data_IF_361260169675
#
_entry.id   IF_361260169675
#
_cell.length_a   1.000
_cell.length_b   1.000
_cell.length_c   1.000
_cell.angle_alpha   90.00
_cell.angle_beta   90.00
_cell.angle_gamma   90.00
#
_symmetry.space_group_name_H-M   'P 1'
#
loop_
_entity.id
_entity.type
_entity.pdbx_description
1 polymer ?
#
# COMPACT_ATOMS: atom_id res chain seq x y z
N UNK A 1 0.83 -2.54 -2.11
CA UNK A 1 2.09 -2.50 -1.41
C UNK A 1 2.18 -2.33 -0.33
N UNK A 2 3.55 -3.03 0.40
CA UNK A 2 3.28 -3.10 1.98
C UNK A 2 2.67 -4.33 2.57
N UNK A 3 2.65 -4.66 3.60
CA UNK A 3 2.72 -3.60 4.57
C UNK A 3 4.22 -3.25 4.99
N UNK A 4 5.04 -2.05 4.38
CA UNK A 4 6.15 -1.27 4.72
C UNK A 4 6.54 -0.84 6.18
N UNK A 5 7.98 -0.76 6.48
CA UNK A 5 8.29 -0.20 7.53
C UNK A 5 8.49 -1.23 8.57
N UNK A 6 8.53 -2.35 8.65
CA UNK A 6 7.95 -3.38 9.63
C UNK A 6 9.29 -4.12 10.22
N UNK A 7 10.07 -4.34 9.09
CA UNK A 7 11.37 -4.87 9.84
C UNK A 7 12.71 -3.97 9.12
N UNK A 8 13.48 -4.22 9.98
CA UNK A 8 14.48 -3.28 10.28
C UNK A 8 15.37 -3.35 8.77
N UNK A 9 15.76 -4.24 8.07
CA UNK A 9 16.49 -4.40 6.73
C UNK A 9 15.75 -4.62 5.54
N UNK A 10 14.34 -4.01 5.43
CA UNK A 10 13.38 -3.57 4.95
C UNK A 10 13.80 -2.64 3.16
N UNK A 11 13.80 -3.13 1.79
CA UNK A 11 14.31 -2.16 0.78
C UNK A 11 13.36 -0.81 -0.11
N UNK A 12 13.57 -0.27 -0.08
CA UNK A 12 12.93 0.52 -1.12
C UNK A 12 12.08 -0.44 -2.38
N UNK A 13 10.64 0.03 -2.54
CA UNK A 13 9.89 -0.14 -2.91
C UNK A 13 9.90 0.85 -4.46
N UNK A 14 11.11 0.73 -5.82
CA UNK A 14 10.54 2.25 -6.75
C UNK A 14 10.18 1.47 -7.98
N UNK A 15 9.55 2.40 -8.80
CA UNK A 15 9.35 1.84 -10.16
C UNK A 15 8.73 0.83 -10.85
N UNK A 16 7.26 0.78 -9.64
CA UNK A 16 6.73 0.09 -9.82
C UNK A 16 5.57 0.74 -10.82
N UNK A 17 4.82 -0.53 -11.71
CA UNK A 17 3.85 -0.48 -12.40
C UNK A 17 2.38 -1.13 -12.96
N UNK A 18 1.66 -1.07 -12.53
CA UNK A 18 0.42 -1.33 -12.58
C UNK A 18 -0.73 -1.24 -13.57
N UNK A 19 -1.01 -2.44 -14.78
CA UNK A 19 -1.80 -1.32 -15.84
C UNK A 19 -2.84 -2.88 -16.29
N UNK A 20 -3.70 -2.30 -17.42
CA UNK A 20 -4.75 -3.07 -17.98
C UNK A 20 -5.38 -3.99 -16.71
N UNK A 21 -5.76 -4.12 -16.13
CA UNK A 21 -6.53 -4.53 -14.79
C UNK A 21 -7.76 -4.27 -14.61
N UNK A 22 -8.70 -5.25 -13.88
CA UNK A 22 -9.87 -5.29 -13.24
C UNK A 22 -9.89 -5.05 -11.63
N UNK A 23 -10.30 -4.56 -10.42
CA UNK A 23 -10.69 -5.47 -9.88
C UNK A 23 -12.27 -5.48 -9.09
N UNK A 24 -12.67 -6.14 -8.70
CA UNK A 24 -14.03 -6.69 -8.79
C UNK A 24 -14.50 -7.31 -7.80
N UNK A 25 -15.17 -6.92 -6.93
CA UNK A 25 -16.15 -7.08 -5.67
C UNK A 25 -15.24 -7.74 -4.69
N UNK A 26 -13.78 -6.68 -4.58
CA UNK A 26 -13.06 -6.28 -3.36
C UNK A 26 -13.29 -5.64 -2.53
N UNK A 27 -12.46 -5.57 -1.28
CA UNK A 27 -13.10 -4.79 -0.26
C UNK A 27 -11.97 -3.49 -0.64
N UNK A 28 -10.81 -3.71 -1.25
CA UNK A 28 -9.59 -2.35 -1.40
C UNK A 28 -9.03 -2.77 -3.14
N UNK A 29 -9.06 -2.11 -4.23
CA UNK A 29 -8.58 -1.75 -5.11
C UNK A 29 -6.76 -1.55 -5.15
N UNK A 30 -6.23 -0.12 -5.29
CA UNK A 30 -4.97 -0.07 -5.08
C UNK A 30 -4.79 0.00 -3.59
N UNK A 31 -3.91 -0.56 -2.64
CA UNK A 31 -3.76 -0.10 -1.43
C UNK A 31 -2.04 -0.08 -1.53
N UNK A 32 -1.78 0.95 -0.60
CA UNK A 32 -0.30 0.86 0.28
C UNK A 32 -0.55 1.63 1.32
N UNK A 33 0.30 0.52 2.40
CA UNK A 33 -0.13 0.42 3.37
C UNK A 33 2.01 0.49 4.06
N UNK A 34 2.12 1.54 4.73
CA UNK A 34 3.22 1.66 5.57
C UNK A 34 3.01 1.03 7.44
N UNK A 35 3.94 1.00 8.34
CA UNK A 35 3.93 1.04 10.04
C UNK A 35 3.73 2.23 10.39
N UNK A 36 3.07 2.85 11.08
CA UNK A 36 3.58 3.66 12.07
C UNK A 36 5.22 3.73 12.69
N UNK A 37 6.31 4.81 12.97
CA UNK A 37 7.80 4.65 13.29
C UNK A 37 8.23 4.01 12.03
N UNK A 38 8.14 3.34 10.94
CA UNK A 38 8.42 3.34 9.78
C UNK A 38 10.08 3.89 9.59
N UNK A 39 11.04 3.44 9.59
CA UNK A 39 12.41 4.08 9.12
C UNK A 39 12.39 4.80 7.61
N UNK A 40 13.78 4.72 7.20
CA UNK A 40 13.68 5.37 6.13
C UNK A 40 13.32 4.30 4.92
N UNK A 41 12.21 4.15 4.56
CA UNK A 41 12.23 3.33 3.89
C UNK A 41 11.29 4.12 2.32
N UNK A 42 11.77 4.18 1.57
CA UNK A 42 11.01 4.36 0.16
C UNK A 42 10.17 4.08 -0.71
N UNK A 43 8.62 4.48 -0.64
CA UNK A 43 7.77 3.95 -1.88
C UNK A 43 7.70 5.06 -2.66
N UNK A 44 8.32 5.17 -4.29
CA UNK A 44 8.09 5.92 -5.17
C UNK A 44 8.33 5.69 -6.45
N UNK A 45 7.61 6.51 -7.27
CA UNK A 45 7.59 6.38 -8.48
C UNK A 45 6.71 5.14 -8.82
N UNK A 46 5.64 5.24 -8.47
CA UNK A 46 4.63 4.18 -9.11
C UNK A 46 3.37 4.68 -9.78
N UNK A 47 3.65 3.62 -10.88
CA UNK A 47 2.21 4.17 -12.06
C UNK A 47 1.11 2.83 -11.81
N UNK A 48 0.01 3.84 -11.53
CA UNK A 48 -1.40 2.78 -11.92
C UNK A 48 -2.23 3.18 -13.06
N UNK A 49 -2.61 2.40 -14.35
CA UNK A 49 -2.65 3.11 -15.57
C UNK A 49 -3.75 2.01 -16.17
N UNK A 50 -4.84 2.26 -16.27
CA UNK A 50 -5.70 1.46 -17.23
C UNK A 50 -6.55 0.61 -16.48
N UNK A 51 -6.68 1.19 -14.78
CA UNK A 51 -7.42 -0.11 -14.62
C UNK A 51 -9.26 0.41 -14.08
N UNK A 52 -9.49 -0.84 -14.33
CA UNK A 52 -11.40 -0.85 -13.98
C UNK A 52 -11.44 -1.18 -12.24
N UNK A 53 -12.15 -0.29 -11.74
CA UNK A 53 -12.67 -0.81 -10.59
C UNK A 53 -14.27 -1.05 -10.46
N UNK A 54 -14.73 -2.51 -10.35
CA UNK A 54 -15.88 -2.49 -10.49
C UNK A 54 -16.86 -3.10 -8.91
N UNK A 55 -17.39 -2.51 -7.99
CA UNK A 55 -17.97 -2.85 -7.17
C UNK A 55 -17.35 -2.85 -6.01
N UNK A 56 -15.81 -1.64 -6.07
CA UNK A 56 -14.77 -2.20 -4.75
C UNK A 56 -15.42 -0.91 -3.68
N UNK A 57 -15.00 -1.65 -2.75
CA UNK A 57 -15.11 -0.81 -1.71
C UNK A 57 -14.54 0.31 -1.21
N UNK A 58 -12.98 -0.08 -0.88
CA UNK A 58 -11.78 0.95 -1.53
C UNK A 58 -11.07 1.28 -2.56
N UNK A 59 -11.62 1.71 -3.48
CA UNK A 59 -10.74 1.57 -4.99
C UNK A 59 -9.69 2.16 -5.21
N UNK A 60 -8.87 3.35 -4.04
CA UNK A 60 -7.62 3.58 -3.71
C UNK A 60 -7.56 4.15 -2.57
N UNK A 61 -6.13 3.22 -1.67
CA UNK A 61 -6.52 3.92 -0.04
C UNK A 61 -4.56 3.63 -0.32
N UNK A 62 -4.02 4.49 0.92
CA UNK A 62 -2.79 4.56 1.10
C UNK A 62 -2.75 5.58 2.50
N UNK A 63 -2.34 4.24 3.52
CA UNK A 63 -2.56 3.97 4.93
C UNK A 63 -0.90 3.82 5.16
N UNK A 64 -0.48 5.19 5.60
CA UNK A 64 0.85 5.60 6.62
C UNK A 64 0.75 5.14 7.97
N UNK A 65 -0.14 4.58 9.08
CA UNK A 65 -0.22 4.16 9.98
C UNK A 65 -0.99 2.92 10.33
N UNK A 66 -0.66 2.10 8.92
CA UNK A 66 -1.18 0.71 9.19
C UNK A 66 -0.95 0.09 10.76
N UNK A 67 -1.62 -0.53 10.80
CA UNK A 67 -1.91 -1.39 12.21
C UNK A 67 -3.10 -2.48 12.84
N UNK A 68 -2.55 -3.11 11.66
CA UNK A 68 -3.64 -4.57 11.86
C UNK A 68 -3.90 -4.93 13.25
N UNK A 69 -3.21 -5.06 14.30
CA UNK A 69 -3.64 -5.65 15.54
C UNK A 69 -3.28 -4.43 16.23
N UNK A 70 -3.79 -4.67 17.87
CA UNK A 70 -3.92 -3.76 18.98
C UNK A 70 -2.64 -3.63 19.68
N UNK A 71 -1.59 -3.40 18.95
CA UNK A 71 0.11 -3.77 19.75
C UNK A 71 0.84 -3.00 18.01
N UNK A 72 0.60 -1.57 17.96
CA UNK A 72 1.80 -0.70 17.30
C UNK A 72 2.45 -0.15 17.76
N UNK A 73 3.73 -0.03 17.04
CA UNK A 73 4.84 1.08 17.60
C UNK A 73 4.09 2.49 17.37
N UNK A 74 3.97 3.24 18.95
CA UNK A 74 3.79 4.64 18.88
C UNK A 74 4.95 5.10 17.87
N UNK A 75 4.87 6.47 17.28
CA UNK A 75 5.44 7.22 17.17
C UNK A 75 6.48 7.64 18.01
#
# INVERSE_FOLDING_TARGET
VGSLGKYRDEKDVTDLRVRNCTFRNTTNGLRIKTWPASGVLHAKNFTFEDIIMKNVHNPIIIDQKYCPYDSCPTE
#
